data_IF_212998042797
#
_entry.id   IF_212998042797
#
_cell.length_a   1.000
_cell.length_b   1.000
_cell.length_c   1.000
_cell.angle_alpha   90.00
_cell.angle_beta   90.00
_cell.angle_gamma   90.00
#
_symmetry.space_group_name_H-M   'P 1'
#
loop_
_entity.id
_entity.type
_entity.pdbx_description
1 polymer ?
#
# COMPACT_ATOMS: atom_id res chain seq x y z
N UNK A 1 51.01 -126.24 0.43
CA UNK A 1 50.38 -125.60 -0.12
C UNK A 1 50.89 -124.17 0.48
N UNK A 2 51.70 -123.51 0.50
CA UNK A 2 52.02 -121.86 1.08
C UNK A 2 52.41 -120.78 0.52
N UNK A 3 50.91 -120.19 1.35
CA UNK A 3 50.67 -119.06 1.15
C UNK A 3 51.75 -117.56 1.43
N UNK A 4 51.58 -116.83 0.57
CA UNK A 4 53.21 -115.82 0.73
C UNK A 4 52.18 -114.29 0.81
N UNK A 5 52.47 -114.04 2.28
CA UNK A 5 51.63 -112.81 2.45
C UNK A 5 52.09 -111.95 1.10
N UNK A 6 50.92 -111.21 1.00
CA UNK A 6 51.11 -109.90 0.35
C UNK A 6 51.51 -108.43 0.70
N UNK A 7 52.85 -108.09 0.94
CA UNK A 7 53.03 -107.24 1.55
C UNK A 7 52.97 -106.07 0.69
N UNK A 8 51.91 -104.56 1.01
CA UNK A 8 51.68 -103.87 0.22
C UNK A 8 52.77 -102.67 0.96
N UNK A 9 54.53 -102.41 -0.35
CA UNK A 9 54.99 -101.31 0.34
C UNK A 9 54.87 -100.53 -1.12
N UNK A 10 54.15 -99.67 -0.55
CA UNK A 10 53.72 -98.65 -2.01
C UNK A 10 53.26 -97.81 -0.96
N UNK A 11 54.81 -96.90 -0.38
CA UNK A 11 54.43 -95.73 0.43
C UNK A 11 54.21 -94.92 -0.85
N UNK A 12 52.60 -94.01 -0.46
CA UNK A 12 52.48 -93.00 -0.79
C UNK A 12 52.52 -91.58 -0.67
N UNK A 13 53.97 -91.54 -0.66
CA UNK A 13 54.59 -90.16 -0.40
C UNK A 13 53.50 -89.00 -1.49
N UNK A 14 52.93 -88.52 -1.27
CA UNK A 14 52.31 -87.03 -1.91
C UNK A 14 53.58 -86.08 -2.79
N UNK A 15 53.57 -86.44 -3.76
CA UNK A 15 54.67 -84.95 -4.14
C UNK A 15 53.93 -84.22 -4.33
N UNK A 16 54.85 -83.54 -3.33
CA UNK A 16 54.97 -81.65 -2.81
C UNK A 16 54.66 -81.30 -4.36
N UNK A 17 52.95 -80.75 -4.88
CA UNK A 17 52.91 -80.02 -5.86
C UNK A 17 53.15 -79.02 -5.67
N UNK A 18 54.77 -79.01 -6.54
CA UNK A 18 55.30 -77.47 -6.91
C UNK A 18 54.04 -76.53 -7.18
N UNK A 19 54.21 -75.43 -6.16
CA UNK A 19 53.43 -74.48 -6.49
C UNK A 19 53.94 -73.97 -7.47
N UNK A 20 53.23 -73.33 -8.64
CA UNK A 20 53.96 -72.27 -9.48
C UNK A 20 54.76 -71.68 -8.83
N UNK A 21 56.02 -71.50 -9.23
CA UNK A 21 57.06 -69.98 -8.65
C UNK A 21 56.40 -69.16 -9.59
N UNK A 22 55.58 -68.18 -9.15
CA UNK A 22 55.07 -67.04 -9.75
C UNK A 22 56.65 -66.03 -10.23
N UNK A 23 56.84 -65.96 -11.48
CA UNK A 23 57.94 -64.96 -11.92
C UNK A 23 57.90 -64.10 -11.04
N UNK A 24 58.99 -63.85 -10.61
CA UNK A 24 59.38 -62.42 -9.74
C UNK A 24 59.00 -61.16 -10.54
N UNK A 25 58.98 -61.23 -12.07
CA UNK A 25 58.61 -60.33 -12.90
C UNK A 25 57.30 -60.00 -13.11
N UNK A 26 56.44 -61.33 -13.23
CA UNK A 26 54.91 -61.52 -13.04
C UNK A 26 54.31 -60.72 -11.60
N UNK A 27 54.84 -60.94 -11.03
CA UNK A 27 54.67 -60.35 -9.30
C UNK A 27 54.60 -58.84 -9.32
N UNK A 28 55.70 -58.72 -9.76
CA UNK A 28 56.23 -57.41 -9.85
C UNK A 28 55.38 -56.63 -10.99
N UNK A 29 54.29 -56.66 -11.68
CA UNK A 29 53.92 -56.15 -13.00
C UNK A 29 52.29 -55.92 -12.19
N UNK A 30 52.36 -57.73 -11.87
CA UNK A 30 50.65 -57.74 -10.81
C UNK A 30 50.25 -56.57 -9.67
N UNK A 31 51.56 -56.42 -9.15
CA UNK A 31 51.45 -55.11 -7.98
C UNK A 31 51.88 -53.32 -8.58
N UNK A 32 52.49 -53.53 -9.39
CA UNK A 32 52.49 -52.24 -10.52
C UNK A 32 50.84 -51.67 -10.92
N UNK A 33 50.17 -53.00 -11.48
CA UNK A 33 48.85 -52.71 -11.91
C UNK A 33 47.93 -52.56 -10.88
N UNK A 34 48.09 -53.31 -9.59
CA UNK A 34 47.10 -53.02 -8.73
C UNK A 34 47.59 -51.42 -8.22
N UNK A 35 48.73 -51.06 -8.40
CA UNK A 35 49.40 -49.69 -7.55
C UNK A 35 48.40 -48.74 -8.30
N UNK A 36 48.34 -49.15 -9.90
CA UNK A 36 47.83 -48.12 -10.57
C UNK A 36 46.62 -47.63 -10.72
N UNK A 37 46.15 -49.12 -10.29
CA UNK A 37 44.58 -49.26 -10.44
C UNK A 37 43.79 -48.19 -8.80
N UNK A 38 44.73 -48.61 -8.05
CA UNK A 38 44.61 -47.92 -6.61
C UNK A 38 44.72 -46.37 -6.89
N UNK A 39 45.56 -45.95 -7.56
CA UNK A 39 45.97 -44.64 -7.62
C UNK A 39 44.76 -43.95 -8.84
N UNK A 40 44.70 -44.68 -9.49
CA UNK A 40 43.46 -44.46 -10.85
C UNK A 40 41.75 -43.98 -9.87
N UNK A 41 41.70 -44.98 -8.94
CA UNK A 41 40.63 -44.79 -8.28
C UNK A 41 40.62 -43.77 -7.16
N UNK A 42 41.55 -43.82 -6.55
CA UNK A 42 41.88 -42.25 -5.65
C UNK A 42 41.68 -41.06 -6.22
N UNK A 43 42.36 -40.43 -7.69
CA UNK A 43 41.93 -39.63 -7.99
C UNK A 43 40.58 -39.66 -8.62
N UNK A 44 40.13 -40.19 -9.07
CA UNK A 44 38.70 -40.33 -9.61
C UNK A 44 37.72 -40.02 -8.53
N UNK A 45 37.99 -40.52 -7.44
CA UNK A 45 37.48 -40.06 -5.96
C UNK A 45 37.77 -38.84 -5.59
N UNK A 46 38.79 -38.51 -5.34
CA UNK A 46 38.86 -37.13 -5.41
C UNK A 46 38.50 -35.92 -6.18
N UNK A 47 38.44 -36.50 -7.62
CA UNK A 47 37.56 -35.04 -8.55
C UNK A 47 35.90 -35.94 -8.14
N UNK A 48 35.66 -36.34 -8.18
CA UNK A 48 34.22 -36.74 -7.81
C UNK A 48 33.41 -36.19 -6.68
N UNK A 49 34.48 -36.06 -5.68
CA UNK A 49 34.41 -35.18 -4.40
C UNK A 49 34.50 -34.25 -4.70
N UNK A 50 35.40 -33.58 -5.33
CA UNK A 50 35.21 -31.79 -6.06
C UNK A 50 34.21 -31.65 -6.51
N UNK A 51 34.04 -31.96 -7.58
CA UNK A 51 33.21 -31.94 -8.66
C UNK A 51 31.51 -31.83 -7.63
N UNK A 52 31.09 -32.84 -6.65
CA UNK A 52 30.27 -32.90 -5.80
C UNK A 52 29.92 -31.76 -5.44
N UNK A 53 31.44 -31.59 -4.71
CA UNK A 53 31.35 -30.17 -3.68
C UNK A 53 31.12 -29.23 -4.10
N UNK A 54 31.38 -28.60 -5.83
CA UNK A 54 31.08 -27.36 -6.05
C UNK A 54 29.67 -27.85 -6.90
N UNK A 55 29.11 -28.74 -7.02
CA UNK A 55 28.03 -28.64 -7.67
C UNK A 55 27.08 -28.61 -6.18
N UNK A 56 27.34 -29.17 -5.27
CA UNK A 56 26.46 -28.86 -3.76
C UNK A 56 26.34 -27.07 -3.29
N UNK A 57 27.37 -26.69 -3.49
CA UNK A 57 27.98 -25.30 -3.23
C UNK A 57 26.77 -24.05 -4.40
N UNK A 58 27.35 -24.87 -5.97
CA UNK A 58 26.37 -23.88 -7.37
C UNK A 58 24.45 -24.18 -6.40
N UNK A 59 24.02 -25.26 -6.41
CA UNK A 59 23.00 -25.48 -5.62
C UNK A 59 22.37 -24.87 -4.65
N UNK A 60 23.15 -24.53 -3.54
CA UNK A 60 22.99 -23.53 -2.54
C UNK A 60 22.78 -22.65 -2.78
N UNK A 61 23.78 -21.56 -3.39
CA UNK A 61 23.39 -20.34 -4.24
C UNK A 61 22.29 -20.55 -4.87
N UNK A 62 21.93 -21.41 -5.60
CA UNK A 62 20.80 -20.81 -6.55
C UNK A 62 19.35 -20.76 -5.96
N UNK A 63 19.72 -21.73 -4.53
CA UNK A 63 18.28 -22.12 -3.62
C UNK A 63 18.33 -20.48 -2.73
N UNK A 64 19.36 -19.97 -2.92
CA UNK A 64 19.67 -18.93 -1.73
C UNK A 64 18.80 -17.86 -3.08
N UNK A 65 19.20 -17.53 -4.18
CA UNK A 65 19.26 -16.70 -4.57
C UNK A 65 17.58 -16.40 -5.31
N UNK A 66 17.27 -17.74 -5.38
CA UNK A 66 15.78 -18.25 -5.38
C UNK A 66 15.12 -17.66 -4.22
N UNK A 67 15.22 -18.38 -3.42
CA UNK A 67 14.35 -17.87 -1.85
C UNK A 67 14.61 -16.35 -1.68
N UNK A 68 15.86 -15.40 -1.72
CA UNK A 68 15.58 -14.22 -1.53
C UNK A 68 14.90 -13.22 -2.71
N UNK A 69 14.84 -14.08 -3.89
CA UNK A 69 14.07 -13.03 -4.92
C UNK A 69 12.46 -13.85 -4.39
N UNK A 70 12.05 -14.23 -3.90
CA UNK A 70 10.93 -14.64 -3.45
C UNK A 70 10.46 -13.90 -2.05
N UNK A 71 11.60 -13.58 -1.34
CA UNK A 71 11.02 -12.65 -0.02
C UNK A 71 11.35 -11.48 -0.67
N UNK A 72 11.90 -11.14 -1.55
CA UNK A 72 12.03 -9.92 -2.20
C UNK A 72 10.69 -9.46 -2.69
N UNK A 73 10.10 -10.50 -3.55
CA UNK A 73 8.67 -10.36 -4.00
C UNK A 73 7.37 -10.14 -2.85
N UNK A 74 7.60 -11.16 -2.02
CA UNK A 74 6.55 -10.79 -0.79
C UNK A 74 6.86 -9.38 -0.17
N UNK A 75 7.87 -9.06 0.09
CA UNK A 75 8.16 -7.86 0.57
C UNK A 75 7.37 -6.72 -0.17
N UNK A 76 7.75 -6.56 -1.43
CA UNK A 76 7.45 -5.37 -2.04
C UNK A 76 5.68 -5.75 -2.28
N UNK A 77 5.32 -6.92 -2.68
CA UNK A 77 3.54 -6.83 -2.40
C UNK A 77 2.89 -6.45 -1.30
N UNK A 78 3.55 -6.62 -0.01
CA UNK A 78 3.04 -6.42 1.30
C UNK A 78 3.08 -4.72 1.68
N UNK A 79 4.10 -4.20 0.93
CA UNK A 79 4.38 -2.81 0.87
C UNK A 79 3.52 -1.94 0.23
N UNK A 80 3.00 -2.75 -1.18
CA UNK A 80 1.95 -2.00 -2.00
C UNK A 80 0.41 -1.95 -1.54
N UNK A 81 0.64 -3.28 -0.42
CA UNK A 81 -0.44 -3.19 0.15
C UNK A 81 -0.68 -2.54 0.58
N UNK A 82 0.15 -2.13 1.98
CA UNK A 82 0.48 -0.61 2.88
C UNK A 82 -0.30 0.50 2.08
N UNK A 83 0.48 0.53 1.15
CA UNK A 83 0.23 2.12 0.42
C UNK A 83 -1.41 2.22 -0.04
N UNK A 84 -1.89 1.00 -0.46
CA UNK A 84 -2.97 0.87 -0.88
C UNK A 84 -4.27 1.11 -0.08
N UNK A 85 -3.84 0.49 1.04
CA UNK A 85 -4.71 0.87 2.48
C UNK A 85 -5.01 1.95 3.03
N UNK A 86 -3.74 2.68 3.27
CA UNK A 86 -3.47 4.06 3.63
C UNK A 86 -3.94 5.34 2.81
N UNK A 87 -3.74 4.96 1.15
CA UNK A 87 -4.33 5.67 0.19
C UNK A 87 -6.28 5.11 0.55
N UNK A 88 -6.73 4.42 1.17
CA UNK A 88 -8.18 4.36 0.93
C UNK A 88 -8.59 4.77 2.28
N UNK A 89 -8.10 4.43 3.35
CA UNK A 89 -7.89 5.04 5.01
C UNK A 89 -7.94 7.03 4.51
N UNK A 90 -7.13 7.54 4.00
CA UNK A 90 -6.75 8.62 4.22
C UNK A 90 -8.35 9.42 2.99
N UNK A 91 -8.89 8.57 2.15
CA UNK A 91 -9.81 8.71 0.86
C UNK A 91 -11.60 8.69 2.34
N UNK A 92 -11.20 7.83 2.85
CA UNK A 92 -12.75 7.48 4.18
C UNK A 92 -12.64 8.71 5.07
N UNK A 93 -10.95 9.25 5.76
CA UNK A 93 -10.84 10.11 6.14
C UNK A 93 -11.52 11.29 5.84
N UNK A 94 -11.34 11.98 4.75
CA UNK A 94 -11.55 12.58 4.12
C UNK A 94 -12.90 12.58 3.98
N UNK A 95 -14.02 11.94 3.23
CA UNK A 95 -15.20 11.98 3.13
C UNK A 95 -15.99 11.60 4.59
N UNK A 96 -15.86 10.98 5.19
CA UNK A 96 -16.11 11.23 6.97
C UNK A 96 -16.38 12.60 7.47
N UNK A 97 -14.87 13.16 7.58
CA UNK A 97 -14.38 14.57 7.62
C UNK A 97 -15.69 16.04 7.07
N UNK A 98 -15.53 15.36 5.90
CA UNK A 98 -16.92 16.34 5.49
C UNK A 98 -18.21 16.18 5.07
N UNK A 99 -18.68 14.64 5.80
CA UNK A 99 -20.14 14.35 6.43
C UNK A 99 -20.31 15.24 7.27
N UNK A 100 -19.08 15.04 8.63
CA UNK A 100 -18.98 15.40 9.84
C UNK A 100 -19.24 16.71 9.79
N UNK A 101 -18.50 17.90 8.70
CA UNK A 101 -18.57 18.89 8.97
C UNK A 101 -19.47 19.68 8.26
N UNK A 102 -20.33 18.75 7.28
CA UNK A 102 -21.66 18.96 6.86
C UNK A 102 -22.63 18.93 7.46
N UNK A 103 -22.65 18.05 8.73
CA UNK A 103 -23.79 17.92 9.59
C UNK A 103 -23.67 18.68 10.54
N UNK A 104 -22.29 19.23 11.61
CA UNK A 104 -22.08 20.08 12.22
C UNK A 104 -22.33 21.58 12.01
N UNK A 105 -22.31 22.03 10.73
CA UNK A 105 -22.33 23.51 10.12
C UNK A 105 -23.92 23.52 9.27
N UNK A 106 -24.63 22.43 9.33
CA UNK A 106 -26.31 22.01 9.16
C UNK A 106 -27.22 22.97 10.55
N UNK A 107 -26.84 21.75 11.52
CA UNK A 107 -26.92 22.30 12.90
C UNK A 107 -27.14 23.56 13.60
N UNK A 108 -25.83 24.15 13.25
CA UNK A 108 -25.47 25.33 13.38
C UNK A 108 -26.42 26.51 12.46
N UNK A 109 -26.30 26.43 11.38
CA UNK A 109 -27.13 27.15 10.65
C UNK A 109 -28.90 27.45 10.78
N UNK A 110 -28.96 26.17 11.05
CA UNK A 110 -30.59 25.64 11.19
C UNK A 110 -31.07 26.78 12.42
N UNK A 111 -29.68 26.39 13.31
CA UNK A 111 -30.05 26.97 14.85
C UNK A 111 -30.48 28.22 14.99
N UNK A 112 -29.39 28.80 14.37
CA UNK A 112 -29.01 30.77 14.40
C UNK A 112 -28.94 31.03 12.80
N UNK A 113 -29.50 31.20 11.75
CA UNK A 113 -30.07 31.54 10.37
C UNK A 113 -29.68 32.66 10.25
N UNK A 114 -29.98 33.55 11.32
CA UNK A 114 -29.39 35.32 11.25
C UNK A 114 -28.16 35.56 10.94
N UNK A 115 -27.42 34.47 11.92
CA UNK A 115 -25.81 34.60 12.13
C UNK A 115 -25.42 34.88 10.42
N UNK A 116 -25.56 33.53 9.57
CA UNK A 116 -25.11 33.85 8.24
C UNK A 116 -25.36 34.46 7.62
N UNK A 117 -26.66 35.36 7.68
CA UNK A 117 -27.33 35.97 7.24
C UNK A 117 -26.44 37.86 7.46
N UNK A 118 -26.25 37.65 8.75
CA UNK A 118 -25.75 39.31 9.42
C UNK A 118 -24.08 38.94 8.97
N UNK A 119 -23.41 38.30 8.47
CA UNK A 119 -21.63 37.73 8.18
C UNK A 119 -21.73 38.60 6.49
N UNK A 120 -23.04 37.87 5.83
CA UNK A 120 -23.41 38.02 4.71
C UNK A 120 -23.15 39.42 4.51
N UNK A 121 -24.87 40.56 5.10
CA UNK A 121 -24.57 41.78 5.06
C UNK A 121 -23.35 42.72 5.67
N UNK A 122 -22.52 42.30 6.39
CA UNK A 122 -21.46 42.94 6.89
C UNK A 122 -20.92 42.94 5.58
N UNK A 123 -20.35 41.85 5.09
CA UNK A 123 -19.38 41.86 3.65
C UNK A 123 -20.01 42.83 2.91
N UNK A 124 -21.22 42.68 2.49
CA UNK A 124 -21.79 43.52 1.44
C UNK A 124 -22.13 45.25 1.77
N UNK A 125 -22.12 45.11 3.29
CA UNK A 125 -22.15 46.74 3.32
C UNK A 125 -20.68 47.66 3.35
N UNK A 126 -19.63 46.50 3.46
CA UNK A 126 -18.02 47.07 3.36
C UNK A 126 -18.41 47.97 1.71
N UNK A 127 -18.77 47.79 0.76
CA UNK A 127 -18.35 47.95 -0.08
C UNK A 127 -20.36 48.51 -0.75
N UNK A 128 -20.35 49.31 -0.19
CA UNK A 128 -21.90 50.24 -0.32
C UNK A 128 -21.63 51.72 -0.07
N UNK A 129 -20.61 52.04 -0.62
CA UNK A 129 -20.51 53.68 -0.38
C UNK A 129 -20.75 54.62 -1.54
N UNK A 130 -22.34 55.20 -0.87
CA UNK A 130 -22.78 55.94 -1.60
C UNK A 130 -23.60 55.59 -2.74
N UNK A 131 -24.06 54.21 -2.23
CA UNK A 131 -25.15 53.37 -3.16
C UNK A 131 -26.79 53.79 -2.66
N UNK A 132 -27.62 54.15 -3.64
CA UNK A 132 -28.81 54.64 -3.11
C UNK A 132 -29.73 53.75 -2.45
N UNK A 133 -29.83 52.53 -3.04
CA UNK A 133 -30.45 51.47 -2.39
C UNK A 133 -29.85 50.22 -2.29
N UNK A 134 -30.22 49.38 -1.14
CA UNK A 134 -29.86 47.85 -1.01
C UNK A 134 -31.49 47.23 -1.12
N UNK A 135 -31.17 46.09 -1.23
CA UNK A 135 -32.50 45.08 -1.37
C UNK A 135 -32.03 44.18 -0.84
N UNK A 136 -32.60 43.10 0.05
CA UNK A 136 -31.80 41.84 0.84
C UNK A 136 -33.30 41.18 0.47
N UNK A 137 -33.09 40.01 -0.02
CA UNK A 137 -33.79 39.23 0.10
C UNK A 137 -33.40 37.81 0.75
N UNK A 138 -34.25 37.34 1.78
CA UNK A 138 -34.26 36.26 2.64
C UNK A 138 -35.57 35.18 2.46
N UNK A 139 -35.36 34.05 3.67
CA UNK A 139 -36.54 33.20 3.70
C UNK A 139 -37.59 33.90 3.83
N UNK A 140 -38.95 33.25 3.50
CA UNK A 140 -40.33 34.37 3.91
C UNK A 140 -39.92 34.15 5.83
N UNK A 141 -39.70 33.45 6.18
CA UNK A 141 -40.04 33.14 8.35
C UNK A 141 -39.28 34.16 8.32
N UNK A 142 -37.96 34.86 7.83
CA UNK A 142 -36.97 35.26 8.56
C UNK A 142 -36.90 37.19 8.26
N UNK A 143 -37.94 37.33 7.80
CA UNK A 143 -38.07 38.84 7.29
C UNK A 143 -37.83 40.06 8.09
N UNK A 144 -38.78 39.67 8.76
CA UNK A 144 -38.53 40.59 10.22
C UNK A 144 -38.04 41.11 10.92
N UNK A 145 -36.64 39.79 11.44
CA UNK A 145 -35.96 39.45 11.95
C UNK A 145 -34.66 39.79 11.07
N UNK A 146 -34.49 39.51 9.71
CA UNK A 146 -33.63 39.76 9.69
C UNK A 146 -33.74 41.66 8.74
N UNK A 147 -34.92 42.22 8.62
CA UNK A 147 -34.85 43.35 8.63
C UNK A 147 -34.38 44.40 9.83
N UNK A 148 -34.40 43.81 10.80
CA UNK A 148 -34.04 44.53 11.92
C UNK A 148 -32.29 44.10 12.51
N UNK A 149 -32.34 43.10 12.07
CA UNK A 149 -30.58 42.68 11.83
C UNK A 149 -30.11 43.91 11.18
N UNK A 150 -30.06 44.05 9.58
CA UNK A 150 -29.76 44.41 8.79
C UNK A 150 -29.86 45.88 8.66
N UNK A 151 -30.89 46.21 9.22
CA UNK A 151 -31.09 48.07 9.64
C UNK A 151 -30.31 48.51 10.73
N UNK A 152 -29.85 47.26 11.68
CA UNK A 152 -28.82 48.01 12.69
C UNK A 152 -27.23 47.78 12.18
N UNK A 153 -27.11 46.73 11.63
CA UNK A 153 -25.59 46.74 10.67
C UNK A 153 -25.57 48.25 9.72
N UNK A 154 -26.71 48.33 9.18
CA UNK A 154 -26.53 49.74 7.61
C UNK A 154 -26.20 50.86 8.86
N UNK A 155 -27.33 50.73 9.70
CA UNK A 155 -26.48 52.16 10.17
C UNK A 155 -25.25 52.46 11.68
N UNK A 156 -24.89 50.93 11.80
CA UNK A 156 -23.36 50.86 12.22
C UNK A 156 -22.26 51.22 11.56
N UNK A 157 -22.41 50.99 10.05
CA UNK A 157 -22.04 51.12 8.65
C UNK A 157 -21.96 52.63 8.24
N UNK A 158 -22.57 53.22 8.72
CA UNK A 158 -23.21 54.62 7.76
C UNK A 158 -23.63 54.34 6.60
N UNK A 159 -24.59 53.71 6.27
CA UNK A 159 -25.61 53.50 5.15
C UNK A 159 -26.76 54.38 5.05
N UNK A 160 -26.29 55.17 4.23
CA UNK A 160 -27.45 56.38 3.94
C UNK A 160 -28.93 55.89 3.21
N UNK A 161 -28.97 54.76 2.01
CA UNK A 161 -29.67 54.68 1.44
C UNK A 161 -30.68 53.89 1.61
N UNK A 162 -31.46 53.80 0.60
CA UNK A 162 -33.11 52.78 1.10
C UNK A 162 -32.59 51.61 1.43
N UNK A 163 -32.96 50.89 2.24
CA UNK A 163 -33.17 49.56 2.28
C UNK A 163 -34.27 48.98 2.30
N UNK A 164 -34.50 47.85 1.38
CA UNK A 164 -35.69 46.98 1.39
C UNK A 164 -35.33 45.31 1.91
N UNK A 165 -36.29 44.80 2.59
CA UNK A 165 -35.93 43.84 2.90
C UNK A 165 -36.99 42.15 2.22
N UNK A 166 -37.06 41.78 1.25
CA UNK A 166 -37.84 41.13 0.52
C UNK A 166 -38.12 39.23 0.98
N UNK A 167 -39.23 38.59 1.61
CA UNK A 167 -39.26 37.81 1.73
C UNK A 167 -39.17 36.59 0.08
N UNK A 168 -38.66 35.55 -0.07
CA UNK A 168 -38.62 34.77 -1.00
C UNK A 168 -39.17 33.25 -0.61
N UNK A 169 -39.30 32.55 -1.04
CA UNK A 169 -40.16 30.99 -0.37
C UNK A 169 -38.68 30.42 -0.59
N UNK A 170 -38.17 30.40 -1.93
CA UNK A 170 -37.37 29.33 -2.71
C UNK A 170 -36.24 29.69 -1.71
N UNK A 171 -35.40 30.63 -1.10
CA UNK A 171 -34.34 30.72 -0.37
C UNK A 171 -34.12 29.80 0.83
N UNK A 172 -33.38 28.78 1.27
CA UNK A 172 -33.50 27.95 2.34
C UNK A 172 -33.03 29.11 3.30
N UNK A 173 -33.76 28.74 4.81
CA UNK A 173 -33.29 29.88 6.09
C UNK A 173 -31.70 29.84 5.93
N UNK A 174 -31.24 30.83 6.20
CA UNK A 174 -30.10 31.21 6.48
C UNK A 174 -29.40 31.68 5.08
N UNK A 175 -29.60 31.36 3.76
CA UNK A 175 -29.17 31.98 2.76
C UNK A 175 -30.13 33.46 2.55
N UNK A 176 -28.78 34.17 1.63
CA UNK A 176 -29.72 35.81 1.87
C UNK A 176 -28.85 36.42 0.19
N UNK A 177 -29.63 36.56 -0.17
CA UNK A 177 -29.09 37.42 -1.87
C UNK A 177 -29.52 39.06 -1.36
N UNK A 178 -28.24 39.60 -1.75
CA UNK A 178 -28.06 41.39 -1.64
C UNK A 178 -27.96 41.87 -3.14
N UNK A 179 -28.93 42.85 -2.95
CA UNK A 179 -28.26 43.32 -4.73
C UNK A 179 -28.65 44.97 -4.37
N UNK A 180 -27.79 45.38 -5.39
CA UNK A 180 -27.31 46.96 -5.51
C UNK A 180 -27.46 47.36 -6.83
N UNK A 181 -27.16 48.65 -7.16
CA UNK A 181 -27.58 49.04 -8.58
C UNK A 181 -25.78 48.92 -9.27
N UNK A 182 -25.27 48.26 -8.59
CA UNK A 182 -23.57 47.40 -9.59
C UNK A 182 -22.97 46.58 -9.33
N UNK A 183 -23.95 45.70 -8.30
CA UNK A 183 -23.66 44.63 -8.16
C UNK A 183 -24.12 43.41 -6.69
N UNK A 184 -23.97 42.68 -6.46
CA UNK A 184 -25.03 41.73 -5.57
C UNK A 184 -24.00 40.84 -4.68
N UNK A 185 -24.35 40.56 -3.74
CA UNK A 185 -23.44 39.19 -3.05
C UNK A 185 -24.55 38.53 -2.62
N UNK A 186 -24.40 36.96 -2.68
CA UNK A 186 -25.45 35.90 -2.97
C UNK A 186 -24.81 35.35 -1.73
N UNK A 187 -25.14 34.36 -0.29
CA UNK A 187 -24.88 33.83 0.28
C UNK A 187 -25.80 32.65 -0.44
N UNK A 188 -25.73 31.55 -0.55
CA UNK A 188 -25.98 30.19 -0.88
C UNK A 188 -25.12 28.94 -0.62
N UNK A 189 -25.82 28.40 0.30
CA UNK A 189 -24.95 27.10 1.11
C UNK A 189 -25.15 26.44 0.11
N UNK A 190 -25.91 25.62 -0.57
CA UNK A 190 -25.18 24.41 -1.46
C UNK A 190 -23.91 24.76 -2.42
N UNK A 191 -23.99 26.51 -3.05
CA UNK A 191 -23.00 26.33 -3.55
C UNK A 191 -21.87 26.87 -2.86
N UNK A 192 -22.05 27.08 -1.49
CA UNK A 192 -20.33 27.24 -0.49
C UNK A 192 -19.85 25.60 -0.81
N UNK A 193 -20.90 24.88 -0.51
CA UNK A 193 -20.44 23.27 0.38
C UNK A 193 -20.13 22.66 -1.18
N UNK A 194 -20.95 22.96 -2.87
CA UNK A 194 -20.34 22.32 -3.52
C UNK A 194 -18.47 23.26 -3.87
N UNK A 195 -18.10 24.14 -3.67
CA UNK A 195 -17.06 24.76 -4.04
C UNK A 195 -16.29 24.35 -3.07
N UNK A 196 -16.49 24.14 -1.77
CA UNK A 196 -15.58 23.14 -0.88
C UNK A 196 -15.07 21.78 -1.12
N UNK A 197 -16.11 21.26 -1.91
CA UNK A 197 -16.11 19.51 -2.27
C UNK A 197 -15.19 19.97 -3.57
N UNK A 198 -15.44 20.35 -4.31
CA UNK A 198 -14.55 20.93 -5.33
C UNK A 198 -12.81 21.14 -5.16
N UNK A 199 -12.61 22.31 -3.84
CA UNK A 199 -11.53 22.16 -3.41
C UNK A 199 -10.81 21.22 -3.06
N UNK A 200 -11.44 20.34 -2.48
CA UNK A 200 -11.18 18.75 -1.53
C UNK A 200 -10.81 17.98 -2.79
N UNK A 201 -10.84 18.18 -4.43
CA UNK A 201 -10.96 17.17 -5.06
C UNK A 201 -12.47 16.17 -4.90
N UNK A 202 -12.98 16.24 -4.28
CA UNK A 202 -14.26 15.76 -4.07
C UNK A 202 -15.54 16.07 -5.08
N UNK A 203 -15.90 15.27 -6.49
CA UNK A 203 -16.76 15.46 -6.31
C UNK A 203 -18.21 15.42 -6.15
N UNK A 204 -19.36 16.35 -6.21
CA UNK A 204 -20.76 15.62 -5.15
C UNK A 204 -21.35 14.96 -6.16
#
# INVERSE_FOLDING_TARGET
MSARPFLFDTEFRPRPSAAPVKDEAALAEEQAAAQAQAEALADAHARGFQEGRAQAELQTQARMADALTRLGLAAAGLLGQLDARDLEREEQAMVFSVALGRRIAGEALDALPLTAIGEAARSALQHLRGVPHLVVRVHESLVDEAEALVKRLARERGFEGRLVVLGEPDLAPGDARMEWADGGVVRDRARIEAAVLEALGLSA
#
